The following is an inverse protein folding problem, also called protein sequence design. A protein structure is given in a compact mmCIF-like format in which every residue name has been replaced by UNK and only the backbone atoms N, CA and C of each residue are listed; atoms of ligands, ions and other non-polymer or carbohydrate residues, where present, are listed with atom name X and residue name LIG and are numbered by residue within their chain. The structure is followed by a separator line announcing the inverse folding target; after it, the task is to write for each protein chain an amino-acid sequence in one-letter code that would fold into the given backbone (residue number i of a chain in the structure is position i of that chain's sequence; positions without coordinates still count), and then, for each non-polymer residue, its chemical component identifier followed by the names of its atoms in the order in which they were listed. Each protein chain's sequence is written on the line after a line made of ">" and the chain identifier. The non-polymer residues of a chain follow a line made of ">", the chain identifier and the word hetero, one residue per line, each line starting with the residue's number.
data_IF_721126298069
#
_entry.id   IF_721126298069
#
_cell.length_a   1.000
_cell.length_b   1.000
_cell.length_c   1.000
_cell.angle_alpha   90.00
_cell.angle_beta   90.00
_cell.angle_gamma   90.00
#
_symmetry.space_group_name_H-M   'P 1'
#
loop_
_entity.id
_entity.type
_entity.pdbx_description
1 polymer ?
#
# COMPACT_ATOMS: atom_id res chain seq x y z
N UNK A 1 -13.72 -3.78 12.13
CA UNK A 1 -13.31 -3.45 10.58
C UNK A 1 -12.07 -3.86 10.47
N UNK A 2 -11.77 -4.70 9.45
CA UNK A 2 -9.76 -4.80 9.40
C UNK A 2 -9.08 -3.19 9.07
N UNK A 3 -8.71 -2.87 9.74
CA UNK A 3 -8.06 -1.46 9.45
C UNK A 3 -7.20 -1.42 8.18
N UNK A 4 -6.85 -2.37 7.52
CA UNK A 4 -5.60 -2.91 6.50
C UNK A 4 -6.76 -3.93 6.08
N UNK A 5 -6.82 -3.70 4.42
CA UNK A 5 -6.87 -4.52 3.54
C UNK A 5 -6.20 -4.72 1.93
N UNK A 6 -5.83 -5.42 1.23
CA UNK A 6 -4.99 -6.48 0.13
C UNK A 6 -5.93 -6.69 -0.52
N UNK A 7 -5.52 -6.47 -1.85
CA UNK A 7 -6.22 -6.77 -3.12
C UNK A 7 -4.68 -7.21 -3.91
N UNK A 8 -4.88 -8.40 -4.43
CA UNK A 8 -4.10 -8.84 -5.50
C UNK A 8 -4.80 -9.66 -6.88
N UNK A 9 -5.76 -9.08 -6.96
CA UNK A 9 -6.80 -10.03 -8.27
C UNK A 9 -5.83 -9.05 -9.82
N UNK A 10 -5.59 -8.30 -9.51
CA UNK A 10 -5.17 -7.09 -10.84
C UNK A 10 -3.07 -7.29 -10.48
N UNK A 11 -2.77 -8.46 -10.60
CA UNK A 11 -1.22 -8.58 -10.32
C UNK A 11 -1.22 -7.99 -12.13
N UNK A 12 0.31 -7.70 -12.54
CA UNK A 12 1.19 -7.15 -11.22
C UNK A 12 1.04 -5.97 -10.26
N UNK A 13 -0.10 -5.56 -10.23
CA UNK A 13 -0.17 -4.66 -9.17
C UNK A 13 -0.64 -4.88 -7.51
N UNK A 14 0.02 -4.48 -6.76
CA UNK A 14 -0.73 -5.10 -5.27
C UNK A 14 -1.14 -3.71 -4.71
N UNK A 15 -2.40 -3.76 -4.03
CA UNK A 15 -3.32 -2.84 -3.53
C UNK A 15 -3.40 -3.06 -2.04
N UNK A 16 -2.87 -2.20 -1.62
CA UNK A 16 -3.29 -2.06 -0.03
C UNK A 16 -3.80 -0.96 0.58
N UNK A 17 -5.30 -0.90 1.26
CA UNK A 17 -6.57 0.19 1.47
C UNK A 17 -6.29 0.11 2.90
N UNK A 18 -5.95 1.27 3.71
CA UNK A 18 -5.80 1.48 5.03
C UNK A 18 -6.78 2.75 5.50
N UNK A 19 -7.97 2.21 6.26
CA UNK A 19 -8.77 3.00 7.13
C UNK A 19 -9.19 2.80 8.57
N UNK A 20 -8.47 3.90 9.14
CA UNK A 20 -8.89 4.00 10.58
C UNK A 20 -7.54 3.36 10.84
N UNK A 21 -7.45 3.67 12.34
CA UNK A 21 -6.21 3.55 13.42
C UNK A 21 -5.66 1.84 13.52
N UNK A 22 -4.89 1.54 12.85
CA UNK A 22 -4.43 -0.29 12.92
C UNK A 22 -3.41 -0.44 14.01
N UNK A 23 -3.88 -1.53 14.50
CA UNK A 23 -3.05 -2.19 15.94
C UNK A 23 -2.05 -2.44 15.61
N UNK A 24 -0.88 -3.04 16.33
CA UNK A 24 0.32 -3.85 15.90
C UNK A 24 -0.12 -5.07 15.09
N UNK A 25 -1.31 -5.87 15.79
CA UNK A 25 -1.47 -6.86 14.99
C UNK A 25 -2.06 -7.05 13.56
N UNK A 26 -2.77 -6.13 13.43
CA UNK A 26 -3.07 -5.66 12.14
C UNK A 26 -1.66 -5.01 11.07
N UNK A 27 -0.67 -4.49 11.65
CA UNK A 27 0.09 -4.10 10.76
C UNK A 27 1.15 -5.01 10.73
N UNK A 28 1.25 -6.41 11.85
CA UNK A 28 2.40 -7.73 11.76
C UNK A 28 1.24 -8.53 10.52
N UNK A 29 -0.09 -8.69 10.50
CA UNK A 29 -0.59 -9.14 9.68
C UNK A 29 -0.50 -8.65 7.98
N UNK A 30 -0.50 -7.57 7.86
CA UNK A 30 -0.02 -6.96 6.69
C UNK A 30 1.12 -6.99 6.54
N UNK A 31 2.90 -7.47 7.16
CA UNK A 31 3.74 -7.61 6.89
C UNK A 31 3.82 -9.40 6.13
N UNK A 32 3.10 -10.11 7.09
CA UNK A 32 2.70 -10.76 6.36
C UNK A 32 2.09 -11.55 4.86
N UNK A 33 1.07 -10.39 4.63
CA UNK A 33 1.02 -10.09 3.59
C UNK A 33 1.74 -9.99 2.51
N UNK A 34 2.63 -8.92 2.50
CA UNK A 34 3.71 -8.32 2.05
C UNK A 34 4.66 -9.92 1.54
N UNK A 35 5.36 -10.66 2.87
CA UNK A 35 5.79 -11.74 2.36
C UNK A 35 4.90 -12.84 1.43
N UNK A 36 3.54 -12.68 1.37
CA UNK A 36 3.05 -13.81 0.36
C UNK A 36 3.36 -13.38 -0.72
N UNK A 37 3.43 -11.60 -0.83
CA UNK A 37 3.76 -11.44 -2.47
C UNK A 37 5.04 -11.32 -3.52
N UNK A 38 6.11 -11.28 -2.22
CA UNK A 38 7.35 -11.71 -2.64
C UNK A 38 7.64 -12.93 -2.77
N UNK A 39 6.75 -13.97 -1.90
CA UNK A 39 6.81 -15.67 -2.30
C UNK A 39 6.45 -15.99 -3.52
N UNK A 40 5.73 -15.06 -4.40
CA UNK A 40 5.44 -15.75 -5.64
C UNK A 40 6.58 -15.05 -6.95
N UNK A 41 8.04 -14.60 -6.31
CA UNK A 41 9.64 -14.58 -7.10
C UNK A 41 9.35 -13.55 -8.23
N UNK A 42 8.05 -12.72 -8.41
CA UNK A 42 7.85 -12.10 -9.67
C UNK A 42 7.78 -10.20 -9.27
N UNK A 43 7.90 -9.17 -10.38
CA UNK A 43 8.60 -8.01 -10.02
C UNK A 43 6.63 -7.42 -9.94
N UNK A 44 6.76 -6.79 -8.58
CA UNK A 44 5.31 -5.91 -8.98
C UNK A 44 5.11 -4.38 -8.36
N UNK A 45 4.19 -4.10 -8.62
CA UNK A 45 3.67 -2.58 -8.71
C UNK A 45 2.85 -2.51 -6.87
N UNK A 46 3.59 -1.74 -6.33
CA UNK A 46 2.71 -1.55 -4.82
C UNK A 46 1.33 -0.47 -5.11
N UNK A 47 0.22 -0.06 -4.70
CA UNK A 47 -0.19 0.88 -4.35
C UNK A 47 -0.86 0.79 -2.78
N UNK A 48 -0.39 1.67 -1.99
CA UNK A 48 -0.88 2.36 -1.01
C UNK A 48 -1.57 3.32 -1.02
N UNK A 49 -3.19 3.32 -0.32
CA UNK A 49 -4.12 4.24 -0.26
C UNK A 49 -4.56 4.12 1.57
N UNK A 50 -4.17 5.27 1.88
CA UNK A 50 -4.65 5.80 3.37
C UNK A 50 -6.12 6.89 2.78
N UNK A 51 -6.83 6.31 3.48
CA UNK A 51 -8.45 7.16 3.64
C UNK A 51 -8.71 7.83 4.50
N UNK A 52 -8.14 7.91 5.47
CA UNK A 52 -8.01 8.89 6.47
C UNK A 52 -6.41 9.08 7.59
N UNK A 53 -6.75 10.32 8.30
CA UNK A 53 -5.09 10.85 8.91
C UNK A 53 -4.80 9.43 9.69
N UNK A 54 -5.98 8.77 10.74
CA UNK A 54 -6.08 8.13 11.40
C UNK A 54 -5.65 6.73 11.13
N UNK A 55 -5.70 6.40 9.94
CA UNK A 55 -4.42 5.48 9.00
C UNK A 55 -3.06 5.66 8.71
N UNK A 56 -2.90 6.41 9.16
CA UNK A 56 -1.55 7.08 9.33
C UNK A 56 -1.03 7.14 10.33
N UNK A 57 -1.72 7.11 11.57
CA UNK A 57 -1.06 7.10 12.81
C UNK A 57 -0.82 5.42 13.08
N UNK A 58 1.07 5.55 13.78
CA UNK A 58 1.56 4.46 13.83
C UNK A 58 1.09 3.85 15.49
N UNK A 59 0.66 2.53 15.87
CA UNK A 59 0.88 2.07 17.26
C UNK A 59 2.30 1.64 17.56
N UNK A 60 2.00 2.04 19.33
CA UNK A 60 2.97 1.15 19.68
C UNK A 60 4.03 0.15 19.42
N UNK A 61 5.07 0.28 18.99
CA UNK A 61 5.84 -1.11 18.54
C UNK A 61 6.35 -1.43 17.10
N UNK A 62 4.79 -0.80 16.11
CA UNK A 62 4.52 -0.99 14.80
C UNK A 62 6.11 -0.57 13.97
N UNK A 63 7.12 0.68 14.51
CA UNK A 63 8.55 0.86 13.93
C UNK A 63 9.53 0.04 13.98
N UNK A 64 9.65 -0.47 15.12
CA UNK A 64 10.54 -1.79 15.83
C UNK A 64 10.28 -3.25 14.85
N UNK A 65 8.90 -3.30 14.84
CA UNK A 65 8.53 -4.26 13.86
C UNK A 65 8.80 -4.21 12.42
N UNK A 66 8.52 -2.93 11.73
CA UNK A 66 8.67 -2.79 10.18
C UNK A 66 9.86 -2.96 10.36
N UNK A 67 10.95 -2.65 11.68
CA UNK A 67 12.60 -2.22 11.08
C UNK A 67 13.21 -3.43 11.08
N UNK A 68 12.39 -3.96 11.83
CA UNK A 68 12.81 -5.74 12.18
C UNK A 68 12.82 -6.37 11.21
N UNK A 69 11.86 -6.53 10.63
CA UNK A 69 11.34 -7.35 9.09
C UNK A 69 11.78 -6.81 7.79
N UNK A 70 12.29 -5.63 7.66
CA UNK A 70 13.20 -4.80 6.90
C UNK A 70 14.49 -5.56 6.94
N UNK A 71 15.20 -5.85 8.54
CA UNK A 71 16.44 -6.10 8.51
C UNK A 71 16.58 -7.81 8.20
N UNK A 72 15.45 -8.44 8.55
CA UNK A 72 15.00 -9.58 7.98
C UNK A 72 14.95 -10.17 6.78
N UNK A 73 15.30 -9.74 5.41
CA UNK A 73 15.22 -9.58 4.42
C UNK A 73 14.34 -9.31 3.43
N UNK A 74 13.38 -8.27 4.23
CA UNK A 74 12.43 -7.97 3.69
C UNK A 74 12.97 -6.68 2.78
N UNK A 75 13.43 -5.76 3.35
CA UNK A 75 14.41 -4.99 2.53
C UNK A 75 15.15 -5.02 1.13
N UNK A 76 15.79 -6.52 1.20
CA UNK A 76 16.13 -6.85 0.02
C UNK A 76 14.90 -7.06 -1.14
N UNK A 77 14.07 -7.91 -0.47
CA UNK A 77 12.91 -7.95 -0.95
C UNK A 77 12.18 -7.09 -1.80
N UNK A 78 12.23 -5.87 -1.12
CA UNK A 78 11.51 -4.54 -1.77
C UNK A 78 12.50 -4.00 -2.92
N UNK A 79 13.82 -3.85 -3.15
CA UNK A 79 14.81 -3.43 -3.76
C UNK A 79 14.66 -4.16 -4.87
N UNK A 80 14.68 -5.98 -5.16
CA UNK A 80 14.84 -6.80 -6.04
C UNK A 80 13.21 -7.01 -6.52
N UNK A 81 12.10 -6.99 -6.04
CA UNK A 81 10.82 -7.26 -6.31
C UNK A 81 9.95 -5.53 -6.50
N UNK A 82 9.99 -5.18 -5.87
CA UNK A 82 8.96 -3.80 -5.99
C UNK A 82 9.71 -2.88 -7.15
N UNK A 83 9.13 -2.70 -8.56
CA UNK A 83 9.29 -2.12 -9.16
C UNK A 83 8.61 -0.28 -9.37
N UNK A 84 7.91 -0.34 -8.55
CA UNK A 84 7.46 0.64 -7.81
C UNK A 84 6.18 0.78 -6.86
N UNK A 85 6.41 1.69 -6.13
CA UNK A 85 5.41 2.27 -4.96
C UNK A 85 4.68 3.70 -4.87
N UNK A 86 3.43 3.67 -4.58
CA UNK A 86 2.81 4.62 -4.57
C UNK A 86 1.62 4.90 -3.49
N UNK A 87 1.69 5.84 -2.61
CA UNK A 87 1.38 6.18 -1.57
C UNK A 87 0.14 7.49 -1.89
N UNK A 88 -1.04 6.82 -1.71
CA UNK A 88 -2.75 8.42 -1.98
C UNK A 88 -2.87 8.40 -0.30
N UNK A 89 -2.30 9.79 -0.20
CA UNK A 89 -2.89 10.03 1.53
C UNK A 89 -3.84 11.11 1.22
N UNK A 90 -4.80 11.22 2.00
CA UNK A 90 -5.50 12.22 2.47
C UNK A 90 -5.38 13.65 2.29
N UNK A 91 -6.00 15.02 1.30
CA UNK A 91 -5.25 16.13 1.10
C UNK A 91 -4.99 17.23 2.49
N UNK A 92 -5.63 16.36 3.61
CA UNK A 92 -5.26 16.82 4.57
C UNK A 92 -3.56 16.91 5.63
N UNK A 93 -3.49 15.52 5.05
CA UNK A 93 -2.03 15.29 5.40
C UNK A 93 -1.07 15.12 4.57
N UNK A 94 -1.18 15.64 2.92
CA UNK A 94 -0.33 15.42 1.95
C UNK A 94 0.70 16.30 2.47
N UNK A 95 0.62 17.75 2.29
CA UNK A 95 1.75 18.39 2.70
C UNK A 95 2.80 18.06 3.60
N UNK A 96 2.37 17.45 5.42
CA UNK A 96 3.42 16.76 5.83
C UNK A 96 3.66 15.47 5.22
N UNK A 97 3.08 14.75 4.63
CA UNK A 97 3.66 13.28 4.20
C UNK A 97 4.31 13.60 3.04
N UNK A 98 4.37 14.80 1.87
CA UNK A 98 5.14 14.89 0.77
C UNK A 98 6.84 15.36 0.91
N UNK A 99 6.78 15.39 1.86
CA UNK A 99 8.56 15.55 2.38
C UNK A 99 9.13 14.32 2.57
N UNK A 100 8.22 13.07 2.72
CA UNK A 100 8.86 12.09 2.63
C UNK A 100 9.33 11.25 1.62
N UNK A 101 10.08 11.02 0.81
CA UNK A 101 10.74 10.52 -0.16
C UNK A 101 10.56 9.05 0.13
N UNK A 102 9.76 8.45 -1.15
CA UNK A 102 9.47 6.85 -0.93
C UNK A 102 10.88 6.15 -1.70
N UNK A 103 11.49 6.92 -2.33
CA UNK A 103 12.86 6.20 -3.05
C UNK A 103 13.53 6.17 -1.74
N UNK A 104 13.91 7.29 -0.93
CA UNK A 104 15.39 7.77 0.12
C UNK A 104 14.64 6.35 1.60
N UNK A 105 13.06 6.18 1.29
CA UNK A 105 12.94 4.83 2.74
C UNK A 105 13.35 3.54 2.17
N UNK A 106 12.50 3.51 0.86
CA UNK A 106 12.38 1.72 0.62
C UNK A 106 13.98 1.48 -0.43
N UNK A 107 14.27 2.85 -1.57
CA UNK A 107 15.20 2.37 -2.51
C UNK A 107 14.74 1.99 -3.50
N UNK A 108 13.15 2.40 -3.98
CA UNK A 108 12.23 2.41 -5.21
C UNK A 108 11.71 3.23 -5.56
N UNK A 109 11.76 3.35 -6.64
CA UNK A 109 10.90 4.50 -7.50
C UNK A 109 9.17 4.77 -6.70
N UNK A 110 9.08 6.05 -6.36
CA UNK A 110 7.88 5.95 -5.81
C UNK A 110 7.44 7.70 -5.57
N UNK A 111 6.36 7.43 -5.36
CA UNK A 111 5.18 9.12 -5.30
C UNK A 111 4.55 8.55 -4.17
N UNK A 112 4.24 9.95 -3.16
CA UNK A 112 2.98 10.41 -2.38
C UNK A 112 2.29 11.37 -3.17
N UNK A 113 1.00 11.15 -3.41
CA UNK A 113 -0.29 12.04 -3.78
C UNK A 113 -1.35 12.17 -3.10
N UNK A 114 -1.80 13.28 -3.22
CA UNK A 114 -2.82 13.74 -2.34
C UNK A 114 -4.26 13.08 -3.17
N UNK A 115 -4.46 12.25 -4.45
CA UNK A 115 -5.06 11.18 -4.50
C UNK A 115 -4.92 10.69 -5.35
N UNK A 116 -6.02 9.65 -5.88
CA UNK A 116 -5.69 8.06 -6.51
C UNK A 116 -6.14 8.60 -7.85
N UNK A 117 -6.39 9.91 -8.80
CA UNK A 117 -5.67 10.27 -9.67
C UNK A 117 -5.02 10.52 -10.37
N UNK A 118 -4.16 11.30 -9.39
CA UNK A 118 -2.51 11.62 -9.57
C UNK A 118 -1.57 10.47 -9.71
N UNK A 119 -2.10 9.56 -8.35
CA UNK A 119 -1.12 8.55 -8.46
C UNK A 119 -1.35 7.35 -9.54
N UNK A 120 -2.79 7.24 -10.32
CA UNK A 120 -2.81 6.69 -11.06
C UNK A 120 -2.17 7.12 -12.50
N UNK A 121 -2.23 7.99 -12.55
CA UNK A 121 -1.23 8.90 -13.92
C UNK A 121 0.09 8.69 -13.94
N UNK A 122 0.88 8.68 -12.91
CA UNK A 122 1.70 8.38 -12.53
C UNK A 122 2.66 6.81 -12.68
N UNK A 123 1.51 5.83 -12.84
CA UNK A 123 1.78 4.20 -12.72
C UNK A 123 1.75 4.54 -14.29
N UNK A 124 0.58 5.14 -14.78
CA UNK A 124 0.10 4.65 -16.17
C UNK A 124 1.04 4.89 -16.90
N UNK A 125 2.04 6.20 -16.52
CA UNK A 125 3.02 6.85 -17.42
C UNK A 125 4.04 6.14 -17.41
N UNK A 126 4.32 4.89 -16.19
CA UNK A 126 5.54 4.14 -16.25
C UNK A 126 5.02 2.78 -16.32
N UNK A 127 3.96 2.50 -17.08
CA UNK A 127 4.08 1.04 -16.88
C UNK A 127 2.62 1.15 -18.04
N UNK A 128 2.76 1.54 -19.18
CA UNK A 128 1.62 2.05 -19.97
C UNK A 128 0.94 0.82 -20.52
N UNK A 129 2.01 -0.48 -20.67
CA UNK A 129 1.63 -1.64 -21.03
C UNK A 129 0.91 -2.63 -20.40
N UNK A 130 0.26 -2.38 -18.70
CA UNK A 130 -0.84 -2.38 -17.60
C UNK A 130 -2.01 -2.00 -18.04
N UNK A 131 -2.66 -3.12 -18.89
CA UNK A 131 -3.91 -2.66 -19.59
C UNK A 131 -4.90 -2.67 -18.57
N UNK A 132 -4.58 -3.22 -17.10
CA UNK A 132 -6.18 -3.57 -16.34
C UNK A 132 -6.70 -1.70 -15.42
N UNK A 133 -5.49 -0.45 -15.66
CA UNK A 133 -5.93 0.44 -15.14
C UNK A 133 -7.11 1.09 -14.98
N UNK A 134 -8.13 0.80 -15.69
CA UNK A 134 -9.38 1.14 -15.60
C UNK A 134 -10.18 0.07 -14.85
N UNK A 135 -9.26 -1.12 -13.87
CA UNK A 135 -10.01 -1.38 -13.01
C UNK A 135 -9.76 -1.60 -11.14
N UNK A 136 -8.53 -0.18 -11.44
CA UNK A 136 -7.89 -0.14 -9.86
C UNK A 136 -9.25 0.82 -9.29
N UNK A 137 -9.86 1.59 -9.87
CA UNK A 137 -10.41 2.38 -8.83
C UNK A 137 -12.01 1.29 -8.36
N UNK A 138 -12.17 0.29 -9.30
CA UNK A 138 -13.29 -0.66 -8.79
C UNK A 138 -12.69 -1.36 -7.49
N UNK A 139 -11.73 -1.86 -7.76
CA UNK A 139 -10.46 -2.71 -6.95
C UNK A 139 -10.60 -1.99 -5.47
N UNK A 140 -9.73 -0.80 -6.10
CA UNK A 140 -9.91 0.55 -4.60
C UNK A 140 -11.29 0.38 -3.54
N UNK A 141 -12.23 0.60 -4.35
CA UNK A 141 -13.70 0.77 -3.88
C UNK A 141 -14.50 -0.68 -3.06
N UNK A 142 -14.19 -1.79 -3.95
CA UNK A 142 -14.44 -2.62 -3.57
C UNK A 142 -13.54 -3.29 -2.68
N UNK A 143 -12.53 -2.70 -1.98
CA UNK A 143 -11.86 -3.46 -0.49
C UNK A 143 -12.88 -2.44 0.54
N UNK A 144 -12.80 -1.17 0.02
CA UNK A 144 -13.69 -0.66 0.69
C UNK A 144 -15.30 -0.87 1.56
N UNK A 145 -16.08 -1.12 0.33
CA UNK A 145 -17.36 -1.93 0.25
C UNK A 145 -17.49 -3.04 0.83
N UNK A 146 -16.72 -4.09 0.57
CA UNK A 146 -16.37 -5.37 1.51
C UNK A 146 -16.56 -5.28 3.41
N UNK A 147 -16.29 -3.71 3.39
CA UNK A 147 -16.51 -3.29 4.60
C UNK A 147 -18.48 -3.25 5.12
N UNK A 148 -18.81 -3.09 4.12
CA UNK A 148 -20.25 -2.84 4.60
C UNK A 148 -21.50 -4.53 4.77
N UNK A 149 -20.80 -5.61 3.94
CA UNK A 149 -21.49 -6.13 3.76
C UNK A 149 -21.28 -7.87 5.09
N UNK A 150 -20.65 -7.65 6.07
CA UNK A 150 -20.01 -8.39 7.19
C UNK A 150 -20.59 -7.67 8.16
N UNK A 151 -22.06 -7.80 8.26
CA UNK A 151 -23.18 -7.42 9.44
C UNK A 151 -24.15 -8.00 8.54
N UNK A 152 -24.59 -9.10 8.04
CA UNK A 152 -26.00 -9.37 7.90
C UNK A 152 -26.24 -11.40 7.83
N UNK A 153 -25.77 -11.67 8.69
CA UNK A 153 -25.89 -13.40 9.44
C UNK A 153 -26.46 -13.20 10.90
#
# INVERSE_FOLDING_TARGET
>A
MTPIRTNTAIWPLAIAVYHGPASLDDHLAHLADWNRWFARGQRFIVLRVFMDEAALEQADGVARATKQWLSDGAGDAIRSQVDAMVNIVPPSAYARMAVLSVEKVFGVPGLIAAGLPEGLDWLRSRFPEFGQWECVTTVVQDCLRGAATDFGG
#
